data_IF_349917521642
#
_entry.id   IF_349917521642
#
_cell.length_a   1.000
_cell.length_b   1.000
_cell.length_c   1.000
_cell.angle_alpha   90.00
_cell.angle_beta   90.00
_cell.angle_gamma   90.00
#
_symmetry.space_group_name_H-M   'P 1'
#
loop_
_entity.id
_entity.type
_entity.pdbx_description
1 polymer ?
#
# COMPACT_ATOMS: atom_id res chain seq x y z
N UNK A 1 -36.33 -50.06 13.75
CA UNK A 1 -35.56 -50.29 14.15
C UNK A 1 -34.24 -49.36 13.03
N UNK A 2 -34.03 -48.63 13.26
CA UNK A 2 -32.91 -47.75 13.87
C UNK A 2 -31.75 -48.13 13.20
N UNK A 3 -31.13 -47.57 12.86
CA UNK A 3 -29.65 -46.40 13.12
C UNK A 3 -28.90 -45.68 12.24
N UNK A 4 -28.80 -44.58 11.78
CA UNK A 4 -27.61 -44.02 12.02
C UNK A 4 -26.50 -43.41 11.07
N UNK A 5 -26.72 -42.07 10.21
CA UNK A 5 -25.45 -41.66 9.56
C UNK A 5 -24.74 -41.32 10.72
N UNK A 6 -23.61 -41.30 10.51
CA UNK A 6 -22.49 -40.20 10.74
C UNK A 6 -21.82 -39.46 9.88
N UNK A 7 -22.04 -38.28 9.95
CA UNK A 7 -21.58 -37.10 9.06
C UNK A 7 -19.82 -36.81 9.82
N UNK A 8 -18.82 -36.73 8.84
CA UNK A 8 -17.86 -36.14 10.23
C UNK A 8 -17.45 -34.94 9.88
N UNK A 9 -17.96 -34.07 10.76
CA UNK A 9 -17.56 -32.61 11.03
C UNK A 9 -16.34 -32.80 11.40
N UNK A 10 -15.32 -32.42 10.41
CA UNK A 10 -14.44 -32.64 10.76
C UNK A 10 -13.64 -30.58 10.74
N UNK A 11 -14.58 -30.07 11.96
CA UNK A 11 -14.53 -28.60 12.07
C UNK A 11 -12.86 -28.45 12.83
N UNK A 12 -12.11 -28.68 11.77
CA UNK A 12 -10.43 -28.37 12.86
C UNK A 12 -10.49 -27.16 12.60
N UNK A 13 -10.93 -26.05 13.71
CA UNK A 13 -10.94 -25.13 14.43
C UNK A 13 -8.68 -24.68 14.36
N UNK A 14 -8.36 -24.57 13.39
CA UNK A 14 -6.78 -23.87 13.34
C UNK A 14 -6.93 -22.37 14.17
N UNK A 15 -6.69 -22.49 15.33
CA UNK A 15 -6.42 -21.41 15.82
C UNK A 15 -5.82 -20.40 15.21
N UNK A 16 -6.37 -19.49 14.12
CA UNK A 16 -6.09 -18.54 13.09
C UNK A 16 -5.52 -17.33 14.32
N UNK A 17 -4.13 -17.26 14.32
CA UNK A 17 -3.40 -16.37 15.06
C UNK A 17 -3.72 -15.01 14.32
N UNK A 18 -4.71 -14.49 14.92
CA UNK A 18 -4.86 -12.74 14.67
C UNK A 18 -4.65 -12.04 14.96
N UNK A 19 -3.86 -11.00 14.31
CA UNK A 19 -3.06 -9.87 15.14
C UNK A 19 -4.30 -8.73 15.46
N UNK A 20 -3.62 -8.42 16.33
CA UNK A 20 -3.85 -6.66 16.62
C UNK A 20 -3.37 -5.03 16.47
N UNK A 21 -1.99 -5.88 15.46
CA UNK A 21 -1.11 -4.47 14.81
C UNK A 21 -0.52 -5.18 13.39
N UNK A 22 -0.74 -4.75 12.74
CA UNK A 22 -0.28 -4.96 11.27
C UNK A 22 0.35 -3.65 10.97
N UNK A 23 2.12 -3.24 11.02
CA UNK A 23 2.36 -2.20 10.58
C UNK A 23 3.26 -2.88 9.08
N UNK A 24 3.42 -1.46 8.35
CA UNK A 24 4.62 -1.85 7.13
C UNK A 24 4.85 -0.05 7.00
N UNK A 25 6.11 -0.11 7.14
CA UNK A 25 7.03 0.99 7.56
C UNK A 25 7.86 1.68 6.58
N UNK A 26 8.69 0.62 5.92
CA UNK A 26 9.63 1.07 4.74
C UNK A 26 8.89 0.52 3.31
N UNK A 27 7.75 -0.19 3.03
CA UNK A 27 7.35 -0.58 2.07
C UNK A 27 6.33 -0.64 1.99
N UNK A 28 5.04 0.29 2.07
CA UNK A 28 3.76 0.08 2.18
C UNK A 28 3.38 0.26 0.98
N UNK A 29 3.57 1.51 0.42
CA UNK A 29 3.58 1.69 -1.11
C UNK A 29 4.15 0.52 -2.59
N UNK A 30 4.85 -0.27 -1.44
CA UNK A 30 5.24 -1.24 -2.85
C UNK A 30 4.19 -1.96 -3.22
N UNK A 31 3.10 -2.33 -2.39
CA UNK A 31 1.61 -3.32 -2.25
C UNK A 31 1.11 -2.38 -3.74
N UNK A 32 1.22 -1.52 -4.41
CA UNK A 32 0.85 -0.98 -5.43
C UNK A 32 1.37 -1.06 -6.70
N UNK A 33 2.64 -2.24 -6.46
CA UNK A 33 3.42 -2.26 -7.72
C UNK A 33 2.59 -3.23 -8.73
N UNK A 34 1.74 -3.70 -8.17
CA UNK A 34 0.65 -4.64 -8.82
C UNK A 34 -0.47 -4.58 -8.77
N UNK A 35 -1.83 -4.70 -8.96
CA UNK A 35 -3.19 -4.70 -8.57
C UNK A 35 -3.15 -5.89 -7.89
N UNK A 36 -2.76 -7.34 -8.36
CA UNK A 36 -2.74 -8.71 -7.88
C UNK A 36 -2.18 -8.33 -6.38
N UNK A 37 -0.52 -7.52 -6.20
CA UNK A 37 0.05 -7.66 -4.82
C UNK A 37 -0.95 -6.99 -4.28
N UNK A 38 -1.35 -5.96 -4.08
CA UNK A 38 -2.07 -4.89 -3.72
C UNK A 38 -3.41 -5.79 -2.91
N UNK A 39 -4.67 -6.20 -3.90
CA UNK A 39 -5.38 -7.52 -3.32
C UNK A 39 -4.46 -8.24 -2.80
N UNK A 40 -3.54 -9.31 -2.99
CA UNK A 40 -3.00 -10.40 -2.00
C UNK A 40 -2.93 -9.64 -0.95
N UNK A 41 -2.02 -8.55 -0.92
CA UNK A 41 -1.70 -7.72 0.73
C UNK A 41 -3.04 -7.18 1.14
N UNK A 42 -3.78 -6.69 1.14
CA UNK A 42 -5.13 -6.35 1.53
C UNK A 42 -6.07 -7.35 2.35
N UNK A 43 -6.11 -8.50 0.70
CA UNK A 43 -6.54 -10.00 1.91
C UNK A 43 -6.17 -10.33 2.79
N UNK A 44 -4.31 -10.59 2.92
CA UNK A 44 -3.86 -11.13 3.96
C UNK A 44 -3.97 -10.15 5.33
N UNK A 45 -3.77 -8.95 4.79
CA UNK A 45 -4.86 -7.88 6.19
C UNK A 45 -5.07 -8.46 6.56
N UNK A 46 -6.92 -8.19 6.25
CA UNK A 46 -8.23 -8.29 6.23
C UNK A 46 -8.66 -9.90 6.93
N UNK A 47 -7.29 -11.02 6.42
CA UNK A 47 -7.65 -12.23 6.95
C UNK A 47 -6.68 -12.31 8.63
N UNK A 48 -5.71 -11.92 8.64
CA UNK A 48 -5.15 -11.91 9.62
C UNK A 48 -5.50 -10.81 10.98
N UNK A 49 -5.85 -9.62 10.48
CA UNK A 49 -6.49 -8.53 11.65
C UNK A 49 -7.50 -8.90 12.65
N UNK A 50 -7.66 -9.61 13.53
CA UNK A 50 -8.65 -9.26 14.75
C UNK A 50 -9.53 -7.86 14.00
N UNK A 51 -10.66 -8.30 14.50
CA UNK A 51 -11.71 -7.69 14.43
C UNK A 51 -11.49 -6.19 15.71
N UNK A 52 -11.64 -4.88 14.89
CA UNK A 52 -11.00 -3.85 15.98
C UNK A 52 -9.01 -3.75 15.79
N UNK A 53 -8.66 -4.42 15.36
CA UNK A 53 -7.40 -4.38 15.14
C UNK A 53 -6.83 -3.60 13.92
N UNK A 54 -5.32 -2.57 13.63
CA UNK A 54 -5.12 -1.67 13.42
C UNK A 54 -4.28 -2.12 12.35
N UNK A 55 -4.15 -1.48 11.10
CA UNK A 55 -2.94 -2.10 9.78
C UNK A 55 -2.72 -0.14 9.69
N UNK A 56 -1.44 -0.29 9.78
CA UNK A 56 -0.55 1.06 10.12
C UNK A 56 0.56 0.85 8.89
N UNK A 57 1.12 2.11 8.01
CA UNK A 57 1.95 2.23 7.46
C UNK A 57 2.26 3.89 7.05
N UNK A 58 3.79 3.72 6.27
CA UNK A 58 4.26 5.00 6.35
C UNK A 58 4.48 4.81 4.48
N UNK A 59 3.87 5.47 3.88
CA UNK A 59 4.43 5.57 2.30
C UNK A 59 4.95 7.31 1.97
N UNK A 60 5.62 7.56 0.90
CA UNK A 60 6.18 8.76 0.63
C UNK A 60 4.88 9.15 -0.24
N UNK A 61 4.88 10.49 -0.02
CA UNK A 61 3.78 12.03 -0.48
C UNK A 61 3.64 11.99 -1.57
N UNK A 62 2.70 10.89 -2.39
CA UNK A 62 2.56 10.46 -3.85
C UNK A 62 1.90 11.23 -4.65
N UNK A 63 1.01 12.12 -3.91
CA UNK A 63 0.48 13.34 -4.30
C UNK A 63 1.61 14.44 -5.02
N UNK A 64 2.28 14.78 -3.55
CA UNK A 64 3.18 15.72 -3.91
C UNK A 64 4.75 15.57 -5.59
N UNK A 65 4.92 14.23 -5.09
CA UNK A 65 5.89 13.79 -6.09
C UNK A 65 4.92 13.85 -7.59
N UNK A 66 3.86 13.27 -7.65
CA UNK A 66 3.01 13.14 -9.00
C UNK A 66 3.21 14.74 -9.58
N UNK A 67 2.85 15.61 -8.62
CA UNK A 67 2.50 16.95 -8.63
C UNK A 67 3.89 17.92 -9.34
N UNK A 68 5.17 17.36 -8.72
CA UNK A 68 6.26 17.81 -8.94
C UNK A 68 6.58 17.56 -10.50
N UNK A 69 6.59 15.84 -10.78
CA UNK A 69 6.98 15.12 -11.93
C UNK A 69 6.10 16.19 -13.16
N UNK A 70 4.84 16.47 -12.67
CA UNK A 70 3.84 16.81 -13.89
C UNK A 70 4.20 18.38 -14.14
N UNK A 71 4.93 19.22 -13.14
CA UNK A 71 5.75 20.76 -13.08
C UNK A 71 7.08 20.75 -13.66
N UNK A 72 7.61 19.16 -13.91
CA UNK A 72 9.11 19.54 -14.49
C UNK A 72 9.34 19.82 -15.46
N UNK A 73 9.53 21.25 -15.78
CA UNK A 73 10.08 21.94 -16.87
C UNK A 73 10.67 21.13 -18.31
N UNK A 74 11.04 20.06 -18.29
CA UNK A 74 11.29 18.78 -19.05
C UNK A 74 10.58 17.61 -19.58
N UNK A 75 9.69 17.98 -20.18
CA UNK A 75 8.51 17.08 -20.65
C UNK A 75 9.40 15.49 -21.25
N UNK A 76 10.52 15.38 -20.69
CA UNK A 76 11.11 14.31 -21.28
C UNK A 76 12.37 13.61 -19.97
N UNK A 77 12.35 13.93 -19.38
CA UNK A 77 13.04 13.27 -18.06
C UNK A 77 11.71 13.46 -16.80
N UNK A 78 11.38 12.82 -16.27
CA UNK A 78 10.23 12.80 -15.45
C UNK A 78 10.78 12.23 -14.02
N UNK A 79 11.84 13.25 -13.70
CA UNK A 79 12.85 13.31 -12.87
C UNK A 79 13.29 14.52 -12.45
N UNK A 80 12.80 15.15 -10.80
CA UNK A 80 13.27 16.29 -10.05
C UNK A 80 14.39 16.24 -8.99
N UNK A 81 14.68 16.88 -8.68
CA UNK A 81 16.00 16.98 -7.71
C UNK A 81 15.64 18.39 -6.63
N UNK A 82 15.90 17.91 -5.60
CA UNK A 82 16.00 18.81 -3.95
C UNK A 82 17.26 18.86 -3.82
N UNK A 83 17.49 19.77 -2.68
CA UNK A 83 18.72 19.46 -2.08
C UNK A 83 19.37 18.14 -1.36
N UNK A 84 17.63 17.61 -0.80
CA UNK A 84 18.22 16.53 -0.19
C UNK A 84 18.07 15.21 -0.37
N UNK A 85 17.30 15.32 -1.40
CA UNK A 85 16.89 14.51 -2.22
C UNK A 85 16.65 13.97 -3.68
N UNK A 86 16.70 12.82 -4.53
CA UNK A 86 16.29 13.17 -6.18
C UNK A 86 15.67 12.22 -6.23
N UNK A 87 14.58 12.33 -7.23
CA UNK A 87 13.49 11.33 -7.45
C UNK A 87 13.25 11.09 -9.39
N UNK A 88 13.44 9.69 -9.51
CA UNK A 88 13.81 9.38 -10.86
C UNK A 88 12.31 8.44 -10.94
N UNK A 89 11.39 8.81 -12.19
CA UNK A 89 10.46 8.00 -12.94
C UNK A 89 11.17 6.94 -13.37
N UNK A 90 10.52 6.07 -13.60
CA UNK A 90 10.71 4.60 -14.49
C UNK A 90 9.88 4.29 -15.18
N UNK A 91 8.74 4.89 -15.15
CA UNK A 91 7.44 5.09 -16.17
C UNK A 91 6.91 6.13 -16.48
N UNK A 92 6.53 5.97 -17.70
CA UNK A 92 5.81 7.29 -18.28
C UNK A 92 4.57 7.17 -17.40
N UNK A 93 4.52 8.05 -16.60
CA UNK A 93 3.09 8.93 -16.07
C UNK A 93 1.54 8.91 -17.11
N UNK A 94 0.87 7.95 -16.54
CA UNK A 94 -0.70 8.15 -17.27
C UNK A 94 -1.46 8.46 -16.37
N UNK A 95 -2.58 9.12 -17.17
CA UNK A 95 -3.72 9.21 -16.14
C UNK A 95 -4.75 8.15 -16.27
N UNK A 96 -5.29 7.65 -15.39
CA UNK A 96 -5.90 6.42 -15.18
C UNK A 96 -5.17 5.17 -14.60
N UNK A 97 -3.98 5.21 -14.70
CA UNK A 97 -3.08 4.11 -14.47
C UNK A 97 -2.52 4.47 -12.94
N UNK A 98 -3.42 3.86 -11.99
CA UNK A 98 -3.00 3.71 -10.52
C UNK A 98 -1.97 2.58 -10.07
N UNK A 99 -1.44 1.68 -10.84
CA UNK A 99 -0.64 0.53 -10.30
C UNK A 99 0.80 0.31 -11.38
N UNK A 100 2.18 0.16 -10.49
CA UNK A 100 3.24 -0.07 -11.21
C UNK A 100 3.80 1.56 -11.87
N UNK A 101 3.53 2.06 -11.29
CA UNK A 101 4.20 3.58 -11.00
C UNK A 101 5.10 3.75 -10.61
N UNK A 102 6.30 3.19 -10.91
CA UNK A 102 7.81 3.14 -10.22
C UNK A 102 8.19 4.23 -10.03
N UNK A 103 8.78 4.88 -8.99
CA UNK A 103 10.46 6.01 -8.78
C UNK A 103 11.09 5.82 -8.15
N UNK A 104 12.00 5.90 -8.29
CA UNK A 104 13.61 6.00 -7.40
C UNK A 104 13.84 7.05 -6.99
N UNK A 105 13.57 7.14 -5.09
CA UNK A 105 14.18 8.05 -4.56
C UNK A 105 15.26 8.13 -4.09
N UNK A 106 16.36 9.16 -4.22
CA UNK A 106 17.91 8.81 -4.10
C UNK A 106 17.80 9.60 -2.69
N UNK A 107 18.15 9.54 -1.29
CA UNK A 107 18.56 9.72 -0.95
C UNK A 107 19.82 9.81 0.28
N UNK A 108 21.14 10.03 0.40
CA UNK A 108 21.89 10.14 1.78
C UNK A 108 23.37 9.08 0.86
N UNK A 109 22.93 9.01 -0.89
CA UNK A 109 23.49 8.17 -1.89
C UNK A 109 22.56 6.94 -1.53
N UNK A 110 22.21 6.60 -1.59
CA UNK A 110 21.34 5.25 -1.04
C UNK A 110 20.22 5.75 -2.16
N UNK A 111 19.36 3.94 -2.75
CA UNK A 111 18.55 4.10 -3.95
C UNK A 111 17.25 3.97 -3.11
N UNK A 112 16.15 4.45 -3.02
CA UNK A 112 15.12 3.29 -2.82
C UNK A 112 13.70 3.64 -3.65
N UNK A 113 13.24 1.96 -3.50
CA UNK A 113 12.48 2.29 -4.81
C UNK A 113 10.96 2.21 -4.05
N UNK A 114 10.06 2.93 -4.76
CA UNK A 114 8.64 3.36 -4.45
C UNK A 114 7.56 3.69 -5.46
N UNK A 115 6.49 3.57 -5.43
CA UNK A 115 5.52 3.33 -5.96
C UNK A 115 4.67 4.49 -5.80
N UNK A 116 3.90 4.89 -6.87
CA UNK A 116 3.01 6.23 -6.52
C UNK A 116 1.31 5.11 -6.10
N UNK A 117 1.21 5.97 -5.04
CA UNK A 117 -0.34 5.13 -4.29
C UNK A 117 -1.27 6.58 -4.51
N UNK A 118 -1.77 6.10 -5.71
CA UNK A 118 -3.09 6.72 -5.65
C UNK A 118 -4.42 6.34 -4.38
N UNK A 119 -4.40 7.84 -3.52
CA UNK A 119 -4.47 7.43 -2.26
C UNK A 119 -6.62 7.21 -2.12
N UNK A 120 -7.42 7.92 -3.22
CA UNK A 120 -8.91 7.73 -3.37
C UNK A 120 -8.47 6.32 -3.73
N UNK A 121 -7.96 5.54 -4.74
CA UNK A 121 -8.28 4.27 -4.81
C UNK A 121 -7.67 3.51 -3.66
N UNK A 122 -6.32 3.57 -3.01
CA UNK A 122 -6.44 2.51 -1.70
C UNK A 122 -7.70 2.91 -0.80
N UNK A 123 -8.09 3.89 -0.21
CA UNK A 123 -9.36 3.80 0.60
C UNK A 123 -10.58 2.73 -0.19
N UNK A 124 -10.84 2.85 -1.54
CA UNK A 124 -11.61 2.23 -1.69
C UNK A 124 -11.52 1.15 -1.84
N UNK A 125 -10.24 0.03 -1.77
CA UNK A 125 -9.54 -1.53 -1.94
C UNK A 125 -9.81 -1.49 -0.39
N UNK A 126 -9.27 -0.45 0.32
CA UNK A 126 -9.20 -1.18 1.88
C UNK A 126 -11.06 -0.82 1.90
N UNK A 127 -11.76 -0.58 1.92
CA UNK A 127 -13.21 -0.67 2.14
C UNK A 127 -13.77 -2.09 1.55
N UNK A 128 -13.14 -2.62 0.20
CA UNK A 128 -13.75 -3.80 0.07
C UNK A 128 -13.12 -4.66 0.51
N UNK A 129 -11.84 -4.48 1.79
CA UNK A 129 -11.51 -5.75 2.41
C UNK A 129 -11.95 -5.25 3.79
N UNK A 130 -13.22 -4.74 4.07
CA UNK A 130 -13.53 -4.53 5.63
C UNK A 130 -12.51 -3.71 6.27
N UNK A 131 -11.70 -2.84 5.94
CA UNK A 131 -10.58 -1.54 6.42
C UNK A 131 -11.32 -0.62 6.35
N UNK A 132 -11.05 0.57 7.19
CA UNK A 132 -11.83 1.97 7.29
C UNK A 132 -10.54 2.60 7.47
N UNK A 133 -10.04 3.32 6.48
CA UNK A 133 -9.31 4.05 6.84
C UNK A 133 -9.55 5.22 8.52
N UNK A 134 -8.71 5.24 9.01
CA UNK A 134 -9.20 6.08 10.75
C UNK A 134 -8.42 7.32 10.44
N UNK A 135 -7.15 7.82 10.30
CA UNK A 135 -6.24 8.60 9.82
C UNK A 135 -4.89 8.85 8.78
N UNK A 136 -5.15 9.68 8.52
CA UNK A 136 -3.83 10.31 7.29
C UNK A 136 -3.38 11.60 7.70
N UNK A 137 -1.85 11.34 8.18
CA UNK A 137 -1.41 12.94 8.82
C UNK A 137 -0.05 12.32 8.02
N UNK A 138 0.48 13.81 7.34
CA UNK A 138 1.77 13.96 6.52
C UNK A 138 2.80 14.64 7.88
N UNK A 139 3.73 13.51 7.46
CA UNK A 139 4.94 13.49 8.61
C UNK A 139 5.36 14.99 9.00
N UNK A 140 5.23 15.97 7.65
CA UNK A 140 6.22 16.96 7.50
C UNK A 140 5.22 18.20 8.51
N UNK A 141 4.07 18.39 8.89
CA UNK A 141 3.19 18.43 9.77
C UNK A 141 3.37 17.85 11.50
N UNK A 142 3.52 16.75 11.57
CA UNK A 142 3.96 16.07 12.90
C UNK A 142 4.84 16.95 13.82
N UNK A 143 5.92 17.70 13.31
CA UNK A 143 7.24 18.05 13.52
C UNK A 143 7.38 19.74 13.49
#
# INVERSE_FOLDING_TARGET
>A
SSSSSPSPSSSSTSSELLYDLIASFQSMDSIFASEEKTKKTLSFVSQNLRNGGFFFGLMPDSSNVWYRAQKGESSRLNNFRDKLFEVSFQCTLRDGVYYGNEFRMKYDGEIHQHFLVHFPTLIKLCSEYNLRLLEIENLGRFY
#
